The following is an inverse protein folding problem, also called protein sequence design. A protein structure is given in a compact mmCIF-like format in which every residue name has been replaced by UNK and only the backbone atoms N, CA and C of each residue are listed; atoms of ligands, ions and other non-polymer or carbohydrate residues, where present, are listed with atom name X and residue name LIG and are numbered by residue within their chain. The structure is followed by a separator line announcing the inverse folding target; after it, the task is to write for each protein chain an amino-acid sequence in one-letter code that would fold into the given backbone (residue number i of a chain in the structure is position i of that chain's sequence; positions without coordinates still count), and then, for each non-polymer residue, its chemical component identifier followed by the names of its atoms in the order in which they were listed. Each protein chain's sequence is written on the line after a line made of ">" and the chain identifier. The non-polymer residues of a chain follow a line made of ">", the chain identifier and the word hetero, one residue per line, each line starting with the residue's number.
data_IF_549944702308
#
_entry.id   IF_549944702308
#
_cell.length_a   1.000
_cell.length_b   1.000
_cell.length_c   1.000
_cell.angle_alpha   90.00
_cell.angle_beta   90.00
_cell.angle_gamma   90.00
#
_symmetry.space_group_name_H-M   'P 1'
#
loop_
_entity.id
_entity.type
_entity.pdbx_description
1 polymer ?
#
# COMPACT_ATOMS: atom_id res chain seq x y z
N UNK A 1 -25.35 -8.08 -18.53
CA UNK A 1 -24.81 -6.55 -17.32
C UNK A 1 -24.74 -7.32 -16.14
N UNK A 2 -24.87 -8.49 -15.48
CA UNK A 2 -25.48 -9.22 -14.24
C UNK A 2 -23.52 -9.57 -14.10
N UNK A 3 -23.35 -10.49 -14.44
CA UNK A 3 -21.51 -11.23 -14.43
C UNK A 3 -20.85 -10.53 -13.87
N UNK A 4 -20.60 -9.34 -14.18
CA UNK A 4 -19.30 -8.69 -13.83
C UNK A 4 -19.77 -7.68 -12.12
N UNK A 5 -21.06 -7.52 -11.81
CA UNK A 5 -21.31 -6.98 -10.66
C UNK A 5 -21.33 -8.09 -9.74
N UNK A 6 -21.56 -9.47 -10.02
CA UNK A 6 -21.84 -10.79 -9.17
C UNK A 6 -20.48 -11.21 -8.95
N UNK A 7 -19.62 -11.32 -9.74
CA UNK A 7 -18.02 -11.15 -9.48
C UNK A 7 -17.45 -10.30 -8.67
N UNK A 8 -17.35 -9.06 -8.95
CA UNK A 8 -16.93 -7.74 -7.97
C UNK A 8 -17.32 -7.95 -6.67
N UNK A 9 -18.98 -7.65 -6.16
CA UNK A 9 -19.23 -8.58 -5.05
C UNK A 9 -19.05 -9.57 -4.26
N UNK A 10 -18.64 -10.38 -5.04
CA UNK A 10 -18.04 -12.00 -4.66
C UNK A 10 -16.48 -11.15 -3.88
N UNK A 11 -15.95 -10.48 -4.64
CA UNK A 11 -14.68 -10.31 -4.57
C UNK A 11 -14.06 -9.62 -3.60
N UNK A 12 -15.06 -8.37 -3.41
CA UNK A 12 -15.68 -7.73 -2.22
C UNK A 12 -16.14 -8.24 -1.01
N UNK A 13 -17.07 -9.16 -1.01
CA UNK A 13 -16.98 -10.54 0.23
C UNK A 13 -16.24 -10.60 0.38
N UNK A 14 -15.22 -11.43 -0.34
CA UNK A 14 -13.89 -12.03 0.05
C UNK A 14 -13.30 -11.24 0.88
N UNK A 15 -12.54 -9.87 0.26
CA UNK A 15 -11.71 -9.10 1.12
C UNK A 15 -12.18 -8.51 2.70
N UNK A 16 -13.68 -8.22 2.49
CA UNK A 16 -14.06 -8.34 4.03
C UNK A 16 -13.83 -9.18 4.90
N UNK A 17 -13.51 -10.49 4.50
CA UNK A 17 -13.56 -11.89 5.34
C UNK A 17 -11.78 -11.07 6.02
N UNK A 18 -11.14 -10.81 6.02
CA UNK A 18 -9.61 -10.37 6.10
C UNK A 18 -9.91 -9.01 7.43
N UNK A 19 -10.89 -7.92 7.25
CA UNK A 19 -10.64 -7.01 7.85
C UNK A 19 -10.73 -6.83 9.20
N UNK A 20 -10.87 -8.17 10.08
CA UNK A 20 -10.77 -8.41 11.52
C UNK A 20 -9.17 -8.26 11.50
N UNK A 21 -8.57 -9.01 11.04
CA UNK A 21 -7.65 -9.59 11.04
C UNK A 21 -6.24 -8.35 10.44
N UNK A 22 -6.41 -7.44 9.43
CA UNK A 22 -6.23 -6.53 9.27
C UNK A 22 -6.11 -5.09 10.13
N UNK A 23 -7.27 -5.25 10.84
CA UNK A 23 -7.27 -4.22 11.97
C UNK A 23 -6.73 -4.66 12.82
N UNK A 24 -6.55 -5.94 13.37
CA UNK A 24 -5.39 -5.95 14.47
C UNK A 24 -4.27 -6.06 13.96
N UNK A 25 -3.94 -6.43 13.10
CA UNK A 25 -2.45 -6.11 12.31
C UNK A 25 -1.74 -4.93 12.38
N UNK A 26 -2.68 -4.07 11.65
CA UNK A 26 -2.01 -2.51 11.91
C UNK A 26 -2.84 -1.81 13.09
N UNK A 27 -3.15 -3.03 13.94
CA UNK A 27 -3.72 -1.66 15.29
C UNK A 27 -4.36 -0.41 15.01
N UNK A 28 -5.76 -0.74 13.81
CA UNK A 28 -6.33 0.15 13.52
C UNK A 28 -5.99 1.65 13.00
N UNK A 29 -4.85 1.50 12.27
CA UNK A 29 -4.14 2.67 12.07
C UNK A 29 -3.99 2.34 10.53
N UNK A 30 -4.01 3.67 9.74
CA UNK A 30 -3.02 3.58 7.95
C UNK A 30 -1.50 2.65 8.63
N UNK A 31 -1.79 1.76 7.59
CA UNK A 31 0.14 0.84 7.70
C UNK A 31 0.50 1.48 6.74
N UNK A 32 0.19 2.55 6.05
CA UNK A 32 1.78 3.70 5.55
C UNK A 32 1.83 5.24 6.13
N UNK A 33 0.54 5.66 6.46
CA UNK A 33 1.13 7.18 7.26
C UNK A 33 0.44 7.32 8.69
N UNK A 34 0.39 5.99 9.45
CA UNK A 34 0.11 5.84 10.85
C UNK A 34 -1.51 6.31 11.00
N UNK A 35 -1.90 7.08 10.52
CA UNK A 35 -3.23 8.01 10.76
C UNK A 35 -4.01 6.71 11.63
N UNK A 36 -4.89 7.43 12.62
CA UNK A 36 -5.64 6.95 13.66
C UNK A 36 -6.83 7.83 13.40
N UNK A 37 -7.99 6.60 13.69
CA UNK A 37 -9.75 7.49 14.12
C UNK A 37 -10.23 8.27 13.23
N UNK A 38 -9.43 7.56 11.36
CA UNK A 38 -10.34 7.55 10.54
C UNK A 38 -10.65 6.57 9.72
N UNK A 39 -11.46 6.68 8.66
CA UNK A 39 -12.24 5.58 8.27
C UNK A 39 -10.69 4.50 7.29
N UNK A 40 -10.66 3.56 7.73
CA UNK A 40 -9.59 2.62 6.88
C UNK A 40 -10.37 1.51 5.68
N UNK A 41 -9.61 1.52 4.63
CA UNK A 41 -10.32 0.51 3.52
C UNK A 41 -9.11 -0.16 3.30
N UNK A 42 -9.56 -1.73 2.73
CA UNK A 42 -9.05 -2.55 2.12
C UNK A 42 -8.15 -2.43 1.28
N UNK A 43 -6.69 -1.97 0.69
CA UNK A 43 -6.36 -2.08 -0.36
C UNK A 43 -5.23 -3.21 -0.93
N UNK A 44 -5.14 -3.77 -1.84
CA UNK A 44 -5.30 -4.68 -2.52
C UNK A 44 -3.63 -4.24 -2.93
N UNK A 45 -2.64 -4.59 -2.71
CA UNK A 45 -1.05 -4.11 -2.72
C UNK A 45 -0.71 -4.91 -4.23
N UNK A 46 -0.82 -4.28 -5.47
CA UNK A 46 -0.44 -4.69 -6.73
C UNK A 46 1.19 -5.83 -7.03
N UNK A 47 1.36 -6.47 -7.63
CA UNK A 47 0.16 -7.36 -8.44
C UNK A 47 -1.11 -7.78 -7.79
N UNK A 48 -1.81 -7.22 -8.29
CA UNK A 48 -3.05 -7.69 -7.65
C UNK A 48 -3.60 -9.40 -7.67
N UNK A 49 -3.55 -10.36 -7.25
CA UNK A 49 -4.00 -11.92 -7.54
C UNK A 49 -5.52 -12.29 -7.82
N UNK A 50 -5.45 -13.09 -8.71
CA UNK A 50 -6.28 -13.38 -8.92
C UNK A 50 -8.07 -13.95 -7.76
N UNK A 51 -7.11 -14.71 -7.09
CA UNK A 51 -7.95 -14.69 -5.93
C UNK A 51 -7.35 -13.66 -4.81
N UNK A 52 -8.15 -13.23 -3.70
CA UNK A 52 -7.60 -12.27 -2.59
C UNK A 52 -7.23 -13.05 -1.91
N UNK A 53 -5.88 -12.04 -1.56
CA UNK A 53 -4.88 -12.66 -0.54
C UNK A 53 -4.74 -12.11 0.42
N UNK A 54 -4.36 -12.51 1.71
CA UNK A 54 -4.15 -11.45 3.11
C UNK A 54 -3.04 -10.72 2.63
N UNK A 55 -1.81 -11.81 2.34
CA UNK A 55 -0.55 -10.99 2.07
C UNK A 55 -0.33 -9.98 1.56
N UNK A 56 -1.51 -9.52 0.30
CA UNK A 56 -1.26 -8.42 -0.38
C UNK A 56 -2.17 -7.47 -0.53
N UNK A 57 -3.03 -7.89 1.06
CA UNK A 57 -3.96 -6.86 1.63
C UNK A 57 -3.15 -5.97 2.61
N UNK A 58 -3.42 -4.59 2.63
CA UNK A 58 -3.29 -3.85 3.54
C UNK A 58 -4.28 -2.54 4.18
N UNK A 59 -3.76 -2.18 5.39
CA UNK A 59 -5.79 -1.06 5.64
C UNK A 59 -4.44 0.46 5.56
N UNK A 60 -5.13 0.85 5.05
CA UNK A 60 -4.97 2.72 4.37
C UNK A 60 -6.06 3.65 4.24
N UNK A 61 -5.62 4.48 5.17
CA UNK A 61 -6.79 5.60 5.02
C UNK A 61 -7.02 6.37 3.74
N UNK A 62 -8.69 7.23 3.59
CA UNK A 62 -8.66 7.58 2.09
C UNK A 62 -7.64 8.92 1.81
N UNK A 63 -6.89 9.50 2.50
CA UNK A 63 -6.03 10.22 1.73
C UNK A 63 -4.96 9.29 0.82
N UNK A 64 -4.33 8.40 1.92
CA UNK A 64 -3.14 7.51 1.49
C UNK A 64 -3.80 7.07 -0.09
N UNK A 65 -5.11 6.18 0.15
CA UNK A 65 -5.45 5.91 -1.19
C UNK A 65 -6.27 6.95 -2.43
N UNK A 66 -6.30 7.89 -2.18
CA UNK A 66 -6.58 9.10 -3.30
C UNK A 66 -4.85 8.99 -3.77
N UNK A 67 -3.71 9.49 -2.99
CA UNK A 67 -2.73 10.25 -3.22
C UNK A 67 -1.97 9.05 -4.16
N UNK A 68 -2.01 7.38 -3.59
CA UNK A 68 -1.85 6.45 -4.91
C UNK A 68 -2.27 6.47 -6.51
N UNK A 69 -3.85 6.93 -6.09
CA UNK A 69 -4.64 6.77 -7.09
C UNK A 69 -4.49 7.82 -8.25
N UNK A 70 -3.67 9.05 -7.44
CA UNK A 70 -3.33 10.55 -8.11
C UNK A 70 -2.11 10.72 -8.04
N UNK A 71 -1.12 9.99 -8.86
CA UNK A 71 -0.08 10.15 -8.78
C UNK A 71 0.51 11.78 -9.35
N UNK A 72 -0.06 12.64 -9.81
CA UNK A 72 0.25 13.98 -10.40
C UNK A 72 0.10 14.97 -9.18
N UNK A 73 -1.04 14.46 -8.42
CA UNK A 73 -1.69 15.60 -7.27
C UNK A 73 -0.81 14.96 -5.84
N UNK A 74 0.13 13.73 -5.63
CA UNK A 74 1.12 13.80 -4.40
C UNK A 74 1.48 14.57 -3.67
N UNK A 75 0.80 14.94 -2.42
CA UNK A 75 1.31 16.07 -1.73
C UNK A 75 2.82 15.32 -0.73
N UNK A 76 3.98 15.74 -1.04
CA UNK A 76 5.38 14.86 -0.91
C UNK A 76 5.49 15.37 0.46
N UNK A 77 4.70 16.23 1.06
CA UNK A 77 4.74 16.40 3.02
C UNK A 77 4.20 15.38 3.58
N UNK A 78 2.97 14.52 2.67
CA UNK A 78 2.37 13.55 2.94
C UNK A 78 2.88 12.20 2.88
N UNK A 79 3.90 12.25 2.13
CA UNK A 79 4.36 10.76 2.56
C UNK A 79 5.75 11.03 3.00
N UNK A 80 6.06 11.94 3.65
CA UNK A 80 7.73 11.78 4.51
C UNK A 80 7.48 10.80 5.20
N UNK A 81 6.09 10.08 5.96
CA UNK A 81 5.95 8.76 7.00
C UNK A 81 6.79 7.73 5.95
N UNK A 82 6.85 7.51 4.72
CA UNK A 82 7.58 6.54 3.59
C UNK A 82 9.21 6.33 4.33
N UNK A 83 9.67 7.22 5.09
CA UNK A 83 10.93 7.58 5.44
C UNK A 83 10.53 5.98 6.52
N UNK A 84 10.10 5.86 7.37
CA UNK A 84 9.78 4.80 8.58
C UNK A 84 8.99 3.86 7.67
N UNK A 85 7.79 4.18 7.00
CA UNK A 85 7.30 2.67 6.97
C UNK A 85 8.02 1.62 5.81
N UNK A 86 9.14 2.26 5.20
CA UNK A 86 9.50 1.51 4.67
C UNK A 86 10.59 0.22 5.38
N UNK A 87 10.56 0.24 6.54
CA UNK A 87 11.41 -0.90 7.49
C UNK A 87 10.03 -1.78 7.96
N UNK A 88 9.07 -1.32 7.73
CA UNK A 88 7.52 -2.25 7.95
C UNK A 88 8.33 -3.82 7.74
N UNK A 89 7.94 -4.76 9.33
CA UNK A 89 7.84 -5.91 9.25
C UNK A 89 6.52 -6.64 7.90
N UNK A 90 5.84 -5.74 7.37
CA UNK A 90 4.86 -6.27 6.37
C UNK A 90 5.31 -6.12 5.11
N UNK A 91 5.53 -7.14 4.49
CA UNK A 91 5.98 -7.63 3.14
C UNK A 91 5.14 -6.40 1.88
N UNK A 92 3.95 -6.55 2.40
CA UNK A 92 2.97 -5.14 1.15
C UNK A 92 3.34 -3.96 1.56
N UNK A 93 3.54 -3.86 2.43
CA UNK A 93 3.46 -2.30 2.98
C UNK A 93 5.17 -2.12 2.86
N UNK A 94 5.58 -2.58 2.99
CA UNK A 94 7.36 -2.62 2.41
C UNK A 94 7.64 -2.07 1.26
N UNK A 95 7.07 -3.24 0.22
CA UNK A 95 6.98 -3.14 -1.22
C UNK A 95 6.23 -2.35 -1.89
N UNK A 96 5.38 -1.52 -0.94
CA UNK A 96 4.33 -0.46 -1.76
C UNK A 96 4.94 0.56 -1.20
N UNK A 97 5.95 0.69 -0.03
CA UNK A 97 6.86 2.14 0.61
C UNK A 97 7.62 2.23 -0.34
N UNK A 98 7.86 1.51 -0.57
CA UNK A 98 9.27 1.27 -1.29
C UNK A 98 8.84 2.01 -2.91
N UNK A 99 8.14 1.60 -3.66
CA UNK A 99 7.63 1.42 -4.83
C UNK A 99 6.99 3.16 -4.77
N UNK A 100 6.20 3.63 -3.62
CA UNK A 100 5.85 4.94 -3.68
C UNK A 100 7.71 5.84 -3.67
N UNK A 101 8.21 5.45 -2.32
CA UNK A 101 9.54 6.28 -2.26
C UNK A 101 9.98 6.71 -3.64
N UNK A 102 10.17 5.76 -4.30
CA UNK A 102 11.10 5.62 -5.88
C UNK A 102 10.22 6.95 -6.60
N UNK A 103 8.96 7.40 -6.82
CA UNK A 103 8.45 8.21 -7.39
C UNK A 103 8.70 9.64 -6.86
N UNK A 104 9.61 9.86 -5.81
CA UNK A 104 9.94 10.86 -4.82
C UNK A 104 11.07 11.59 -5.50
N UNK A 105 11.78 12.52 -5.97
CA UNK A 105 13.08 13.33 -6.36
C UNK A 105 13.60 14.11 -4.64
N UNK A 106 12.56 14.13 -3.91
CA UNK A 106 12.99 15.15 -3.15
C UNK A 106 14.40 14.75 -2.23
N UNK A 107 15.14 15.27 -1.32
CA UNK A 107 16.26 15.24 -0.40
C UNK A 107 15.98 13.98 0.56
N UNK A 108 14.82 14.24 1.19
CA UNK A 108 14.00 13.20 2.01
C UNK A 108 14.55 11.92 1.46
N UNK A 109 14.08 11.90 0.50
CA UNK A 109 13.73 10.14 -0.03
C UNK A 109 14.51 9.55 -0.75
N UNK A 110 15.79 10.64 -1.34
CA UNK A 110 17.10 10.08 -1.88
C UNK A 110 17.77 9.43 -0.40
N UNK A 111 17.63 10.37 0.75
CA UNK A 111 18.30 9.76 1.92
C UNK A 111 18.05 8.56 2.27
N UNK A 112 16.54 8.04 2.45
CA UNK A 112 16.04 7.42 2.42
C UNK A 112 16.41 6.15 1.96
N UNK A 113 16.80 6.27 0.58
CA UNK A 113 16.86 5.18 -0.63
C UNK A 113 18.20 4.77 0.03
N UNK A 114 19.08 5.81 0.17
CA UNK A 114 20.83 5.60 0.38
C UNK A 114 21.17 4.43 1.24
N UNK A 115 20.35 4.64 1.86
CA UNK A 115 20.27 3.86 3.79
C UNK A 115 19.53 2.00 3.48
N UNK A 116 18.51 2.19 2.57
CA UNK A 116 17.13 1.41 1.94
C UNK A 116 18.02 0.12 1.64
N UNK A 117 18.45 -1.26 2.47
CA UNK A 117 18.37 -2.35 2.03
C UNK A 117 17.36 -3.00 2.08
N UNK A 118 16.45 -3.40 1.44
CA UNK A 118 15.72 -4.67 1.22
C UNK A 118 15.90 -5.93 0.61
N UNK A 119 15.35 -6.95 1.01
CA UNK A 119 15.55 -7.76 0.71
C UNK A 119 15.03 -8.44 -0.96
N UNK A 120 15.68 -9.01 -1.85
CA UNK A 120 15.67 -9.05 -3.37
C UNK A 120 13.69 -8.86 -3.76
N UNK A 121 13.07 -9.93 -2.96
CA UNK A 121 11.96 -10.46 -3.38
C UNK A 121 10.78 -9.42 -3.01
N UNK A 122 11.40 -8.31 -1.77
CA UNK A 122 10.45 -6.98 -1.78
C UNK A 122 10.97 -6.28 -2.91
N UNK A 123 12.32 -5.98 -3.36
CA UNK A 123 12.85 -5.25 -4.29
C UNK A 123 12.12 -5.43 -5.36
N UNK A 124 12.03 -6.77 -5.99
CA UNK A 124 11.39 -7.18 -7.37
C UNK A 124 10.20 -6.88 -7.33
N UNK A 125 9.18 -6.75 -6.09
CA UNK A 125 7.66 -6.27 -6.22
C UNK A 125 7.55 -5.06 -6.31
N UNK A 126 8.54 -4.42 -5.56
CA UNK A 126 8.45 -3.10 -5.86
C UNK A 126 8.65 -2.44 -6.71
N UNK A 127 9.42 -3.38 -7.69
CA UNK A 127 9.81 -2.69 -8.96
C UNK A 127 8.98 -2.85 -10.17
N UNK A 128 7.90 -4.40 -9.51
CA UNK A 128 6.53 -4.48 -10.47
C UNK A 128 5.51 -4.05 -9.90
N UNK A 129 5.55 -3.02 -9.29
CA UNK A 129 4.63 -1.74 -8.66
C UNK A 129 4.61 -0.68 -9.34
N UNK A 130 6.20 -0.42 -9.11
CA UNK A 130 6.46 0.85 -10.22
C UNK A 130 6.12 0.90 -11.46
N UNK A 131 6.29 -0.17 -12.06
CA UNK A 131 5.40 -0.20 -13.49
C UNK A 131 3.83 0.07 -12.98
N UNK A 132 3.28 -0.56 -12.33
CA UNK A 132 1.79 -0.34 -12.62
C UNK A 132 1.55 1.31 -11.83
N UNK A 133 2.22 1.67 -11.40
CA UNK A 133 1.66 3.10 -10.50
C UNK A 133 2.66 4.05 -11.86
N UNK A 134 3.14 3.91 -12.71
CA UNK A 134 3.36 4.83 -13.43
C UNK A 134 2.64 5.68 -14.49
#
# INVERSE_FOLDING_TARGET
>A
MAKGRDAHQARVNELNLFGKDLARRSGRKCELCESQGVALKIFEVPPVPKSPDFDHCIFICDVCHEQIQSPKQRDSDHWRCLAQTVWSDIDAVKALSIALLNTFTTDWAQDTREILFAEPNISEWADTMQEELR
#
